data_IF_443513883756
#
_entry.id   IF_443513883756
#
_cell.length_a   1.000
_cell.length_b   1.000
_cell.length_c   1.000
_cell.angle_alpha   90.00
_cell.angle_beta   90.00
_cell.angle_gamma   90.00
#
_symmetry.space_group_name_H-M   'P 1'
#
loop_
_entity.id
_entity.type
_entity.pdbx_description
1 polymer ?
#
# COMPACT_ATOMS: atom_id res chain seq x y z
N UNK A 1 17.11 1.79 6.82
CA UNK A 1 16.21 0.98 7.52
C UNK A 1 15.18 0.18 6.21
N UNK A 2 15.05 -0.75 6.62
CA UNK A 2 13.94 -1.46 5.79
C UNK A 2 12.39 -1.64 6.38
N UNK A 3 11.45 -0.76 6.03
CA UNK A 3 10.16 -0.73 6.53
C UNK A 3 9.65 -2.01 6.33
N UNK A 4 8.99 -3.03 7.65
CA UNK A 4 8.73 -3.42 7.82
C UNK A 4 7.07 -3.91 7.87
N UNK A 5 6.51 -4.56 6.44
CA UNK A 5 5.00 -4.49 7.04
C UNK A 5 4.53 -5.44 7.65
N UNK A 6 3.00 -5.36 8.16
CA UNK A 6 2.67 -6.75 8.79
C UNK A 6 2.31 -8.11 7.71
N UNK A 7 2.19 -9.74 8.11
CA UNK A 7 2.15 -10.36 7.22
C UNK A 7 1.19 -10.30 6.42
N UNK A 8 -0.08 -9.58 6.66
CA UNK A 8 -1.32 -9.44 6.00
C UNK A 8 -1.28 -8.80 5.04
N UNK A 9 -0.36 -7.36 5.35
CA UNK A 9 -0.36 -6.43 4.52
C UNK A 9 0.75 -6.95 3.67
N UNK A 10 1.69 -7.87 3.48
CA UNK A 10 3.05 -8.01 2.70
C UNK A 10 2.00 -9.16 1.73
N UNK A 11 1.13 -9.83 2.12
CA UNK A 11 0.46 -11.03 1.42
C UNK A 11 -0.54 -10.20 0.47
N UNK A 12 -1.21 -8.83 1.48
CA UNK A 12 -2.18 -8.37 0.04
C UNK A 12 -1.71 -7.54 -0.76
N UNK A 13 -0.52 -7.57 -0.69
CA UNK A 13 0.54 -6.73 -1.76
C UNK A 13 0.61 -7.51 -2.84
N UNK A 14 1.42 -8.71 -2.15
CA UNK A 14 2.09 -9.61 -3.30
C UNK A 14 1.05 -10.47 -4.21
N UNK A 15 -0.29 -10.59 -3.90
CA UNK A 15 -0.84 -10.62 -4.98
C UNK A 15 -1.15 -9.34 -5.74
N UNK A 16 -0.82 -8.67 -5.63
CA UNK A 16 -0.92 -7.48 -6.60
C UNK A 16 0.44 -7.23 -8.03
N UNK A 17 1.70 -7.98 -7.41
CA UNK A 17 2.57 -7.96 -8.06
C UNK A 17 2.69 -8.75 -9.37
N UNK A 18 2.15 -9.81 -9.63
CA UNK A 18 2.11 -10.43 -11.70
C UNK A 18 1.81 -9.31 -12.08
N UNK A 19 0.45 -8.99 -11.74
CA UNK A 19 -0.51 -7.88 -12.86
C UNK A 19 0.90 -6.71 -13.24
N UNK A 20 1.55 -6.52 -11.89
CA UNK A 20 2.58 -4.94 -12.15
C UNK A 20 3.52 -5.20 -13.27
N UNK A 21 4.04 -6.65 -13.31
CA UNK A 21 4.89 -6.87 -14.31
C UNK A 21 4.62 -6.53 -15.90
N UNK A 22 3.44 -6.85 -16.52
CA UNK A 22 2.48 -6.53 -17.39
C UNK A 22 2.53 -5.18 -18.16
N UNK A 23 2.36 -4.14 -17.08
CA UNK A 23 2.08 -2.53 -17.12
C UNK A 23 3.11 -1.68 -17.57
N UNK A 24 2.85 -0.83 -18.91
CA UNK A 24 3.65 0.50 -19.17
C UNK A 24 3.44 1.40 -18.68
N UNK A 25 4.73 2.16 -18.41
CA UNK A 25 4.77 3.18 -17.53
C UNK A 25 5.29 4.23 -18.48
N UNK A 26 4.29 5.60 -18.06
CA UNK A 26 4.71 6.70 -18.73
C UNK A 26 4.77 8.10 -17.70
N UNK A 27 5.65 8.42 -17.69
CA UNK A 27 6.09 9.79 -16.60
C UNK A 27 5.33 10.79 -16.85
N UNK A 28 4.66 11.33 -16.59
CA UNK A 28 3.39 12.67 -16.59
C UNK A 28 4.21 13.67 -15.89
N UNK A 29 4.42 13.85 -14.47
CA UNK A 29 5.24 14.26 -13.88
C UNK A 29 5.96 13.69 -12.44
N UNK A 30 6.80 14.74 -11.88
CA UNK A 30 7.86 13.78 -10.66
C UNK A 30 7.33 13.07 -9.95
N UNK A 31 6.05 13.11 -9.51
CA UNK A 31 4.94 12.10 -8.42
C UNK A 31 3.92 11.49 -9.31
N UNK A 32 3.43 11.81 -10.56
CA UNK A 32 2.17 11.16 -11.05
C UNK A 32 2.83 10.50 -12.58
N UNK A 33 2.23 9.49 -12.71
CA UNK A 33 2.82 8.14 -13.26
C UNK A 33 1.32 7.64 -14.24
N UNK A 34 0.75 7.63 -15.43
CA UNK A 34 0.12 6.81 -16.13
C UNK A 34 0.70 5.60 -16.45
N UNK A 35 -0.22 4.72 -16.19
CA UNK A 35 -0.02 3.35 -16.07
C UNK A 35 -0.96 2.36 -17.32
N UNK A 36 -0.91 1.97 -17.83
CA UNK A 36 -1.32 1.22 -19.27
C UNK A 36 -1.39 -0.52 -18.94
N UNK A 37 -2.72 -0.85 -19.52
CA UNK A 37 -2.70 -2.63 -19.67
C UNK A 37 -3.62 -2.60 -20.32
N UNK A 38 -3.46 -3.52 -21.41
CA UNK A 38 -4.50 -3.96 -22.16
C UNK A 38 -5.58 -2.67 -23.11
N UNK A 39 -5.43 -1.61 -23.04
CA UNK A 39 -6.44 -0.65 -23.58
C UNK A 39 -6.57 0.02 -22.53
N UNK A 40 -6.54 -0.42 -21.40
CA UNK A 40 -6.91 0.41 -20.20
C UNK A 40 -6.01 1.17 -19.63
N UNK A 41 -6.19 2.45 -19.04
CA UNK A 41 -4.98 3.48 -18.23
C UNK A 41 -5.64 3.80 -16.97
N UNK A 42 -4.64 4.11 -15.79
CA UNK A 42 -4.80 4.57 -14.58
C UNK A 42 -3.79 5.53 -14.57
N UNK A 43 -4.05 6.93 -13.27
CA UNK A 43 -3.38 7.78 -12.77
C UNK A 43 -3.04 7.49 -11.84
N UNK A 44 -1.37 7.65 -11.47
CA UNK A 44 -1.06 7.28 -10.25
C UNK A 44 -0.22 8.31 -9.58
N UNK A 45 -0.74 8.63 -8.42
CA UNK A 45 0.04 9.74 -7.71
C UNK A 45 1.10 9.02 -6.58
N UNK A 46 2.27 9.25 -6.40
CA UNK A 46 2.65 8.82 -5.85
C UNK A 46 3.05 9.55 -4.32
N UNK A 47 3.35 10.77 -4.31
CA UNK A 47 2.97 11.64 -3.23
C UNK A 47 2.24 11.90 -2.64
N UNK A 48 0.56 11.77 -3.19
CA UNK A 48 -0.41 12.43 -2.90
C UNK A 48 -1.07 10.34 -2.56
N UNK A 49 -0.42 9.39 -2.58
CA UNK A 49 -0.80 8.02 -2.19
C UNK A 49 -2.16 7.80 -3.29
N UNK A 50 -2.41 8.23 -4.05
CA UNK A 50 -3.37 7.91 -4.49
C UNK A 50 -3.33 7.48 -6.37
N UNK A 51 -4.23 6.54 -6.33
CA UNK A 51 -4.80 5.47 -8.28
C UNK A 51 -5.77 5.92 -8.47
N UNK A 52 -6.47 6.40 -9.88
CA UNK A 52 -7.55 6.54 -10.10
C UNK A 52 -8.24 5.26 -10.15
N UNK A 53 -7.89 3.47 -9.91
CA UNK A 53 -8.79 2.62 -9.12
C UNK A 53 -8.97 2.80 -8.14
N UNK A 54 -8.89 3.65 -7.26
CA UNK A 54 -9.15 3.88 -5.94
C UNK A 54 -8.79 2.90 -4.61
N UNK A 55 -7.93 1.21 -5.32
CA UNK A 55 -7.50 0.59 -4.42
C UNK A 55 -6.64 1.40 -3.17
N UNK A 56 -5.87 1.97 -4.07
CA UNK A 56 -4.39 2.75 -2.51
C UNK A 56 -5.33 3.34 -1.66
N UNK A 57 -6.03 4.42 -2.49
CA UNK A 57 -7.10 5.00 -0.94
C UNK A 57 -7.68 4.03 0.14
N UNK A 58 -8.39 3.39 -0.76
CA UNK A 58 -9.52 2.37 0.00
C UNK A 58 -8.92 1.31 0.97
N UNK A 59 -7.30 0.95 0.73
CA UNK A 59 -6.91 -0.21 1.27
C UNK A 59 -5.65 0.58 2.30
N UNK A 60 -5.45 1.88 1.53
CA UNK A 60 -3.59 2.86 2.04
C UNK A 60 -2.90 1.46 1.88
N UNK A 61 -2.92 0.87 1.13
CA UNK A 61 -1.67 -0.01 0.50
C UNK A 61 -1.55 0.05 -1.15
N UNK A 62 -0.58 -0.14 -2.25
CA UNK A 62 -0.13 0.00 -2.99
C UNK A 62 -0.92 -0.66 -3.57
N UNK A 63 -1.84 -0.41 -5.26
CA UNK A 63 -2.32 -1.30 -5.27
C UNK A 63 -1.13 -1.51 -6.54
N UNK A 64 -1.94 -2.79 -7.92
CA UNK A 64 -0.74 -3.00 -8.39
C UNK A 64 -0.02 -2.04 -9.81
N UNK A 65 -0.97 -1.06 -9.86
CA UNK A 65 -0.23 0.06 -10.48
C UNK A 65 0.40 0.76 -9.94
N UNK A 66 0.30 1.26 -8.41
CA UNK A 66 1.02 1.82 -7.52
C UNK A 66 2.39 1.18 -7.48
N UNK A 67 2.25 -0.12 -7.45
CA UNK A 67 3.72 -1.40 -7.59
C UNK A 67 4.24 -1.16 -9.11
N UNK A 68 3.88 -1.15 -10.33
CA UNK A 68 3.98 -0.80 -11.15
C UNK A 68 4.97 0.75 -11.27
N UNK A 69 4.70 1.39 -10.85
CA UNK A 69 5.11 3.13 -10.66
C UNK A 69 6.16 3.22 -9.87
N UNK A 70 6.03 2.03 -8.75
CA UNK A 70 7.36 1.89 -7.30
C UNK A 70 8.46 1.69 -8.16
N UNK A 71 8.28 0.36 -9.04
CA UNK A 71 9.14 -0.35 -9.91
C UNK A 71 10.10 0.83 -10.87
N UNK A 72 9.26 1.57 -11.04
CA UNK A 72 10.32 2.18 -12.27
C UNK A 72 10.84 3.57 -11.76
N UNK A 73 10.30 3.97 -10.12
CA UNK A 73 11.18 4.46 -9.49
C UNK A 73 12.54 3.87 -8.42
N UNK A 74 12.29 2.46 -8.37
CA UNK A 74 13.17 1.25 -7.67
C UNK A 74 12.44 1.55 -5.72
N UNK A 75 11.46 2.53 -5.82
CA UNK A 75 11.13 2.85 -4.66
C UNK A 75 10.77 1.32 -3.93
N UNK A 76 11.14 1.08 -2.87
CA UNK A 76 10.72 0.22 -1.80
C UNK A 76 8.96 0.65 -1.77
N UNK A 77 8.44 -0.68 -1.71
CA UNK A 77 6.94 -0.74 -2.04
C UNK A 77 6.36 -0.70 -0.54
N UNK A 78 7.32 -1.50 0.65
CA UNK A 78 7.21 -1.07 1.86
C UNK A 78 6.93 0.51 2.22
N UNK A 79 7.60 1.24 2.25
CA UNK A 79 7.20 2.26 2.03
C UNK A 79 5.93 3.11 2.18
N UNK A 80 5.24 2.74 1.06
CA UNK A 80 4.11 3.27 0.55
C UNK A 80 2.37 2.71 1.31
N UNK A 81 2.83 1.75 1.90
CA UNK A 81 2.02 1.45 2.35
C UNK A 81 1.55 2.94 3.90
N UNK A 82 0.51 2.72 4.40
CA UNK A 82 0.22 3.64 5.63
C UNK A 82 0.89 2.99 6.92
N UNK A 83 1.21 3.57 8.04
CA UNK A 83 1.52 3.18 8.75
C UNK A 83 0.54 2.24 9.61
N UNK A 84 -0.21 2.20 10.10
CA UNK A 84 -0.85 1.22 10.69
C UNK A 84 -0.65 -0.03 10.00
N UNK A 85 0.14 -0.53 8.58
CA UNK A 85 0.55 -1.51 8.44
C UNK A 85 2.32 -2.13 8.86
N UNK A 86 2.47 -1.10 8.95
CA UNK A 86 4.15 -1.12 10.00
C UNK A 86 4.02 -1.96 10.88
N UNK A 87 5.02 -2.83 11.36
CA UNK A 87 5.22 -3.84 12.37
C UNK A 87 5.47 -3.28 13.89
N UNK A 88 5.84 -2.43 13.54
CA UNK A 88 6.48 -1.29 14.94
C UNK A 88 5.14 -0.56 15.09
N UNK A 89 4.35 -0.13 14.86
CA UNK A 89 3.31 0.19 14.73
C UNK A 89 2.02 -0.46 15.22
N UNK A 90 1.95 -1.69 14.89
CA UNK A 90 1.17 -2.92 15.14
C UNK A 90 1.64 -3.61 16.43
N UNK A 91 3.16 -3.66 16.70
CA UNK A 91 3.02 -3.88 18.14
C UNK A 91 3.08 -2.94 19.28
N UNK A 92 3.43 -1.28 18.97
CA UNK A 92 2.94 -0.13 19.90
C UNK A 92 1.90 -0.40 20.02
N UNK A 93 0.44 -0.58 19.28
CA UNK A 93 -0.94 -0.55 19.42
C UNK A 93 -1.27 -1.92 20.76
N UNK A 94 -0.60 -3.06 20.60
CA UNK A 94 -0.41 -3.80 21.55
C UNK A 94 0.14 -3.70 22.88
N UNK A 95 1.06 -2.87 23.18
CA UNK A 95 1.91 -2.82 24.24
C UNK A 95 1.26 -2.75 25.75
N UNK A 96 0.10 -2.45 25.66
CA UNK A 96 -0.34 -2.46 26.73
C UNK A 96 -1.95 -3.51 27.22
N UNK A 97 -1.94 -3.89 28.19
CA UNK A 97 -2.70 -4.84 28.51
C UNK A 97 -4.49 -4.34 28.71
N UNK A 98 -4.91 -5.87 27.39
CA UNK A 98 -6.47 -5.41 27.31
C UNK A 98 -6.93 -5.86 28.81
N UNK A 99 -7.48 -4.99 29.59
CA UNK A 99 -8.14 -4.98 31.02
C UNK A 99 -10.09 -5.42 30.93
N UNK A 100 -10.29 -6.51 31.55
CA UNK A 100 -11.07 -7.37 31.72
C UNK A 100 -12.31 -6.20 32.09
N UNK A 101 -13.74 -5.69 31.13
CA UNK A 101 -14.83 -5.22 31.26
C UNK A 101 -15.34 -5.60 32.64
N UNK A 102 -15.41 -5.23 34.16
CA UNK A 102 -16.06 -5.34 35.01
C UNK A 102 -17.59 -6.03 34.63
N UNK A 103 -18.20 -6.97 35.20
CA UNK A 103 -19.42 -7.71 35.00
C UNK A 103 -20.28 -6.88 36.67
N UNK A 104 -21.13 -6.39 35.87
CA UNK A 104 -22.45 -5.39 36.63
C UNK A 104 -23.10 -6.85 36.74
N UNK A 105 -23.28 -6.99 37.50
CA UNK A 105 -24.10 -8.04 38.37
C UNK A 105 -25.33 -7.07 38.57
N UNK A 106 -26.32 -6.72 37.71
CA UNK A 106 -28.06 -5.48 37.79
C UNK A 106 -28.90 -7.10 38.05
#
# INVERSE_FOLDING_TARGET
MRHQLIDAAQLKISKHIGKCNYMTITHVDWSIFLVKLIGEQWTVNMLQKTCTCKKFQLDYLPCSHTLAAAREQNLDYTSLGADYYKRETHVDAYSLPIMPVEHHNT
#
